data_IF_220632357254
#
_entry.id   IF_220632357254
#
_cell.length_a   1.000
_cell.length_b   1.000
_cell.length_c   1.000
_cell.angle_alpha   90.00
_cell.angle_beta   90.00
_cell.angle_gamma   90.00
#
_symmetry.space_group_name_H-M   'P 1'
#
loop_
_entity.id
_entity.type
_entity.pdbx_description
1 polymer ?
#
# COMPACT_ATOMS: atom_id res chain seq x y z
N UNK A 1 -2.68 11.51 15.78
CA UNK A 1 -2.21 12.27 14.00
C UNK A 1 -1.20 11.46 13.16
N UNK A 2 -1.44 9.99 13.32
CA UNK A 2 -0.01 9.43 13.27
C UNK A 2 -0.62 7.80 12.41
N UNK A 3 -1.78 7.42 12.25
CA UNK A 3 -2.27 6.41 11.78
C UNK A 3 -2.15 5.70 10.55
N UNK A 4 -2.02 6.91 9.55
CA UNK A 4 -1.84 6.77 8.07
C UNK A 4 -0.19 6.71 7.80
N UNK A 5 0.40 7.46 8.64
CA UNK A 5 1.85 7.60 8.38
C UNK A 5 2.40 5.77 9.30
N UNK A 6 1.80 5.53 10.02
CA UNK A 6 2.33 4.64 10.67
C UNK A 6 2.40 2.94 9.90
N UNK A 7 0.44 3.01 8.82
CA UNK A 7 0.55 2.25 8.24
C UNK A 7 1.64 2.08 6.80
N UNK A 8 1.51 3.61 6.78
CA UNK A 8 3.03 3.67 5.16
C UNK A 8 3.86 2.99 5.86
N UNK A 9 4.77 3.17 6.84
CA UNK A 9 5.56 2.91 7.33
C UNK A 9 5.22 0.79 7.34
N UNK A 10 4.36 0.74 7.49
CA UNK A 10 4.24 -1.01 7.68
C UNK A 10 4.10 -1.36 6.38
N UNK A 11 3.47 -0.88 5.41
CA UNK A 11 3.61 -1.10 3.89
C UNK A 11 4.93 -1.32 3.44
N UNK A 12 6.11 0.36 3.62
CA UNK A 12 7.19 -0.18 3.13
C UNK A 12 8.31 -0.98 3.78
N UNK A 13 7.78 -1.45 4.69
CA UNK A 13 8.58 -2.69 5.61
C UNK A 13 8.34 -3.91 4.72
N UNK A 14 6.71 -4.31 4.48
CA UNK A 14 6.34 -5.47 3.69
C UNK A 14 6.97 -5.42 2.38
N UNK A 15 7.11 -4.19 1.47
CA UNK A 15 7.89 -4.08 0.16
C UNK A 15 9.43 -4.42 0.58
N UNK A 16 10.25 -4.16 0.94
CA UNK A 16 11.76 -4.00 1.88
C UNK A 16 11.39 -6.08 2.05
N UNK A 17 10.53 -6.61 2.37
CA UNK A 17 10.65 -7.61 3.27
C UNK A 17 10.24 -8.93 1.82
N UNK A 18 9.39 -8.45 1.03
CA UNK A 18 9.27 -9.12 -0.17
C UNK A 18 10.38 -9.25 -1.33
N UNK A 19 11.11 -7.76 -1.68
CA UNK A 19 12.43 -7.58 -1.88
C UNK A 19 13.52 -8.76 -1.68
N UNK A 20 13.73 -8.82 -0.27
CA UNK A 20 14.67 -9.77 0.51
C UNK A 20 14.12 -10.85 0.31
N UNK A 21 13.35 -11.47 0.61
CA UNK A 21 12.61 -12.52 -0.10
C UNK A 21 13.13 -13.02 -1.32
N UNK A 22 12.79 -12.39 -2.38
CA UNK A 22 12.99 -12.85 -3.90
C UNK A 22 14.54 -12.58 -4.47
N UNK A 23 15.72 -11.84 -4.11
CA UNK A 23 16.55 -11.61 -4.16
C UNK A 23 17.51 -12.41 -2.98
N UNK A 24 17.41 -11.72 -1.66
CA UNK A 24 18.45 -12.35 -1.06
C UNK A 24 17.88 -14.08 -0.86
N UNK A 25 16.89 -13.96 -0.17
CA UNK A 25 16.44 -15.71 0.13
C UNK A 25 15.81 -16.53 -1.19
N UNK A 26 16.26 -16.64 -2.58
CA UNK A 26 15.48 -16.78 -3.35
C UNK A 26 15.85 -18.57 -3.41
N UNK A 27 16.89 -18.99 -3.40
CA UNK A 27 17.27 -20.29 -2.73
C UNK A 27 16.99 -21.01 -1.50
N UNK A 28 16.50 -20.19 -0.36
CA UNK A 28 16.23 -20.91 0.35
C UNK A 28 14.89 -21.48 0.56
N UNK A 29 14.58 -22.34 1.01
CA UNK A 29 13.49 -23.28 1.43
C UNK A 29 12.69 -22.96 2.24
N UNK A 30 13.01 -22.80 3.20
CA UNK A 30 12.61 -22.01 4.65
C UNK A 30 12.99 -20.72 5.76
N UNK A 31 12.16 -20.09 5.77
CA UNK A 31 12.43 -18.51 6.17
C UNK A 31 11.87 -18.47 7.64
N UNK A 32 12.65 -17.81 8.71
CA UNK A 32 12.23 -17.71 9.86
C UNK A 32 11.54 -16.24 9.91
N UNK A 33 10.42 -16.31 10.44
CA UNK A 33 8.91 -14.82 10.50
C UNK A 33 9.19 -15.17 12.10
N UNK A 34 8.75 -13.64 12.41
CA UNK A 34 8.35 -12.86 13.26
C UNK A 34 6.84 -13.05 14.20
N UNK A 35 6.38 -13.32 14.95
CA UNK A 35 5.72 -13.45 15.14
C UNK A 35 4.85 -13.02 16.57
N UNK A 36 4.88 -11.25 17.35
CA UNK A 36 5.23 -11.07 18.21
C UNK A 36 6.53 -11.38 18.99
N UNK A 37 6.93 -12.03 19.98
CA UNK A 37 8.06 -12.46 20.85
C UNK A 37 8.76 -13.89 20.31
N UNK A 38 7.74 -14.86 19.18
CA UNK A 38 8.36 -15.80 18.70
C UNK A 38 9.00 -15.48 17.44
N UNK A 39 10.18 -16.66 16.91
CA UNK A 39 10.23 -17.15 15.84
C UNK A 39 9.80 -18.44 15.41
N UNK A 40 8.82 -18.13 14.20
CA UNK A 40 8.34 -19.06 13.21
C UNK A 40 9.00 -19.80 12.12
N UNK A 41 9.39 -20.78 11.41
CA UNK A 41 10.13 -21.67 10.34
C UNK A 41 8.81 -21.70 9.52
N UNK A 42 8.93 -20.88 7.91
CA UNK A 42 7.82 -20.91 7.14
C UNK A 42 8.05 -21.11 5.88
N UNK A 43 8.05 -22.29 5.27
CA UNK A 43 8.46 -22.17 3.67
C UNK A 43 8.65 -20.81 2.65
N UNK A 44 9.55 -20.71 2.13
CA UNK A 44 9.79 -19.19 1.63
C UNK A 44 8.63 -18.75 0.84
N UNK A 45 7.62 -19.43 -0.07
CA UNK A 45 6.33 -19.62 -0.73
C UNK A 45 5.57 -19.31 -0.06
N UNK A 46 5.45 -19.74 1.10
CA UNK A 46 4.29 -19.48 1.74
C UNK A 46 4.64 -17.66 2.53
N UNK A 47 5.96 -17.75 3.46
CA UNK A 47 5.48 -16.73 3.96
C UNK A 47 5.78 -15.67 2.14
N UNK A 48 5.80 -15.14 1.29
CA UNK A 48 5.52 -14.53 0.18
C UNK A 48 4.40 -14.14 0.33
N UNK A 49 3.76 -15.03 0.58
CA UNK A 49 1.90 -15.21 0.00
C UNK A 49 1.70 -14.29 1.11
N UNK A 50 1.81 -14.64 2.16
CA UNK A 50 1.63 -13.82 3.66
C UNK A 50 1.60 -12.28 3.82
N UNK A 51 3.35 -11.98 3.19
CA UNK A 51 3.55 -10.77 3.33
C UNK A 51 2.65 -10.20 2.07
N UNK A 52 2.36 -10.83 0.91
CA UNK A 52 1.36 -10.08 -0.15
C UNK A 52 -0.08 -10.03 0.62
N UNK A 53 -0.38 -10.71 1.01
CA UNK A 53 -2.04 -10.23 1.67
C UNK A 53 -2.14 -8.99 3.01
N UNK A 54 -1.10 -9.39 3.41
CA UNK A 54 -0.81 -8.34 4.67
C UNK A 54 -0.51 -6.67 3.85
N UNK A 55 0.44 -6.57 2.73
CA UNK A 55 0.43 -5.51 2.15
C UNK A 55 -0.90 -4.88 1.22
N UNK A 56 -2.01 -5.87 0.51
CA UNK A 56 -2.92 -6.00 0.09
C UNK A 56 -4.01 -5.08 1.25
N UNK A 57 -4.16 -5.56 2.51
CA UNK A 57 -4.58 -5.40 3.63
C UNK A 57 -4.54 -3.93 3.36
N UNK A 58 -3.34 -3.66 4.15
CA UNK A 58 -2.63 -2.32 4.16
C UNK A 58 -2.85 -1.38 3.56
N UNK A 59 -2.50 -1.76 1.81
CA UNK A 59 -3.51 -0.47 1.04
C UNK A 59 -4.92 -0.41 0.81
N UNK A 60 -5.41 -1.43 0.96
CA UNK A 60 -6.71 -1.47 1.43
C UNK A 60 -7.42 -0.07 2.73
N UNK A 61 -6.55 -0.45 3.84
CA UNK A 61 -6.70 0.26 4.92
C UNK A 61 -6.44 1.51 4.83
N UNK A 62 -5.52 2.11 4.06
CA UNK A 62 -5.11 3.13 3.86
C UNK A 62 -5.74 4.22 2.83
N UNK A 63 -6.03 3.47 1.72
CA UNK A 63 -7.13 3.65 0.81
C UNK A 63 -8.52 4.27 1.68
N UNK A 64 -9.23 3.76 2.26
CA UNK A 64 -10.24 3.76 2.89
C UNK A 64 -10.13 4.82 3.85
N UNK A 65 -8.89 4.73 4.74
CA UNK A 65 -8.36 6.20 5.72
C UNK A 65 -8.60 7.44 4.89
N UNK A 66 -8.01 7.65 4.06
CA UNK A 66 -8.03 8.73 2.66
C UNK A 66 -9.25 9.24 2.35
N UNK A 67 -9.86 7.89 1.77
CA UNK A 67 -11.34 8.79 1.53
C UNK A 67 -12.17 9.08 2.16
N UNK A 68 -12.23 8.34 3.80
CA UNK A 68 -13.07 8.90 4.70
C UNK A 68 -12.38 10.47 5.22
N UNK A 69 -11.04 10.55 4.87
CA UNK A 69 -10.18 11.90 5.81
C UNK A 69 -11.40 12.89 4.77
N UNK A 70 -11.14 12.73 3.46
CA UNK A 70 -11.53 13.41 2.76
C UNK A 70 -12.70 13.89 2.50
N UNK A 71 -14.07 12.79 2.55
CA UNK A 71 -15.33 13.02 2.54
C UNK A 71 -15.69 13.92 4.69
N UNK A 72 -15.19 13.65 4.99
CA UNK A 72 -15.22 14.30 6.20
C UNK A 72 -14.79 16.02 6.12
N UNK A 73 -13.30 16.25 6.07
CA UNK A 73 -12.81 17.30 5.45
C UNK A 73 -13.93 18.44 4.26
N UNK A 74 -14.47 18.05 3.69
CA UNK A 74 -15.06 18.20 2.28
C UNK A 74 -16.80 18.62 3.50
N UNK A 75 -16.72 17.53 4.25
CA UNK A 75 -18.13 18.15 4.91
C UNK A 75 -18.09 19.51 6.01
N UNK A 76 -17.30 19.65 6.35
CA UNK A 76 -16.49 20.63 7.32
C UNK A 76 -16.62 21.94 6.60
N UNK A 77 -16.00 21.81 5.10
CA UNK A 77 -15.81 23.13 4.27
C UNK A 77 -17.54 23.52 4.08
N UNK A 78 -17.50 22.47 3.34
CA UNK A 78 -19.57 23.05 3.22
C UNK A 78 -20.47 23.13 4.52
N UNK A 79 -19.62 23.44 5.69
CA UNK A 79 -20.53 23.91 6.91
C UNK A 79 -19.77 25.26 7.12
N UNK A 80 -18.48 25.42 6.64
CA UNK A 80 -17.95 26.65 6.96
C UNK A 80 -18.34 27.59 5.81
N UNK A 81 -18.83 27.24 4.72
CA UNK A 81 -19.13 28.08 3.86
C UNK A 81 -17.94 27.92 2.83
N UNK A 82 -16.98 27.32 2.78
CA UNK A 82 -15.96 27.00 2.16
C UNK A 82 -16.20 26.25 0.73
N UNK A 83 -15.24 26.50 -0.17
CA UNK A 83 -15.76 25.98 -1.69
C UNK A 83 -15.05 24.11 -1.19
N UNK A 84 -15.57 23.05 -1.86
CA UNK A 84 -14.96 22.16 -1.84
C UNK A 84 -13.88 21.50 -2.47
N UNK A 85 -12.69 20.66 -1.82
CA UNK A 85 -11.57 20.39 -2.44
C UNK A 85 -11.80 19.75 -3.48
N UNK A 86 -11.69 20.41 -4.93
CA UNK A 86 -11.11 20.27 -5.74
C UNK A 86 -9.30 19.88 -6.23
N UNK A 87 -9.66 19.15 -7.25
CA UNK A 87 -8.32 17.89 -7.28
C UNK A 87 -7.70 17.07 -6.46
N UNK A 88 -8.21 17.12 -5.33
CA UNK A 88 -7.83 16.02 -4.52
C UNK A 88 -8.50 14.50 -4.69
N UNK A 89 -9.13 14.39 -5.99
CA UNK A 89 -10.04 13.10 -6.40
C UNK A 89 -9.20 12.29 -7.88
N UNK A 90 -7.40 12.48 -7.55
CA UNK A 90 -7.13 11.98 -8.10
C UNK A 90 -6.59 10.39 -7.85
N UNK A 91 -6.57 9.56 -8.96
CA UNK A 91 -5.79 8.09 -8.93
C UNK A 91 -4.92 8.07 -9.86
N UNK A 92 -3.59 7.67 -9.53
CA UNK A 92 -2.15 7.64 -9.85
C UNK A 92 -2.64 6.41 -11.16
N UNK A 93 -2.24 6.69 -12.30
CA UNK A 93 -2.51 6.29 -13.67
C UNK A 93 -1.78 4.92 -13.31
N UNK A 94 -2.40 3.56 -13.40
CA UNK A 94 -2.00 2.31 -13.75
C UNK A 94 -1.17 2.01 -14.95
N UNK A 95 0.07 0.71 -14.56
CA UNK A 95 1.01 1.04 -15.56
C UNK A 95 0.43 0.37 -17.06
N UNK A 96 -0.38 -0.02 -16.92
CA UNK A 96 -1.65 -0.16 -17.85
C UNK A 96 -2.10 0.96 -18.96
N UNK A 97 -2.70 1.85 -18.44
CA UNK A 97 -3.01 3.35 -18.94
C UNK A 97 -1.88 4.00 -19.00
N UNK A 98 -0.64 3.96 -18.48
CA UNK A 98 0.30 4.73 -18.71
C UNK A 98 0.93 4.41 -19.63
N UNK A 99 1.11 2.72 -20.27
CA UNK A 99 1.38 2.34 -21.36
C UNK A 99 0.21 3.05 -22.75
N UNK A 100 -0.55 2.85 -22.27
CA UNK A 100 -1.83 3.60 -23.55
C UNK A 100 -1.67 4.51 -23.59
N UNK A 101 -1.54 5.53 -22.91
CA UNK A 101 -1.62 7.39 -23.15
C UNK A 101 -0.14 7.56 -23.70
N UNK A 102 1.41 6.33 -23.32
CA UNK A 102 2.75 6.68 -24.17
C UNK A 102 2.12 6.33 -25.65
N UNK A 103 1.46 5.40 -25.75
CA UNK A 103 1.36 4.92 -27.27
C UNK A 103 0.30 5.54 -28.43
N UNK A 104 -0.13 6.62 -27.54
CA UNK A 104 -1.05 7.73 -27.96
C UNK A 104 -0.12 9.08 -28.29
N UNK A 105 0.73 9.36 -27.17
CA UNK A 105 1.32 10.42 -27.25
C UNK A 105 2.80 10.34 -28.22
N UNK A 106 3.09 8.90 -28.84
CA UNK A 106 4.16 8.84 -29.44
C UNK A 106 4.04 8.85 -31.36
N UNK A 107 2.79 9.18 -31.35
CA UNK A 107 2.11 9.38 -32.80
C UNK A 107 2.21 10.91 -33.62
#
# INVERSE_FOLDING_TARGET
MFQIVDLDLKRNRNREALNALKTEMSNTENVKVCFGNIFIRFPNVKTREMIQRDQEQLDKEINDLRTGLRAKVNHLNEIQGKPELRGYNLSPLSSDELKSVNRLLKR
#
